data_IF_035326984715
#
_entry.id   IF_035326984715
#
_cell.length_a   1.000
_cell.length_b   1.000
_cell.length_c   1.000
_cell.angle_alpha   90.00
_cell.angle_beta   90.00
_cell.angle_gamma   90.00
#
_symmetry.space_group_name_H-M   'P 1'
#
loop_
_entity.id
_entity.type
_entity.pdbx_description
1 polymer ?
#
# COMPACT_ATOMS: atom_id res chain seq x y z
N UNK A 1 32.70 7.08 8.14
CA UNK A 1 31.49 5.82 8.66
C UNK A 1 30.89 5.41 6.97
N UNK A 2 30.90 4.17 6.76
CA UNK A 2 30.57 3.16 5.89
C UNK A 2 28.85 2.58 6.65
N UNK A 3 28.51 2.77 5.10
CA UNK A 3 26.97 2.57 5.49
C UNK A 3 26.80 1.06 5.44
N UNK A 4 26.77 0.08 6.37
CA UNK A 4 26.64 -1.25 6.46
C UNK A 4 25.04 -1.42 5.85
N UNK A 5 25.37 -2.52 4.24
CA UNK A 5 24.61 -3.10 3.29
C UNK A 5 23.72 -3.80 4.40
N UNK A 6 22.52 -3.89 4.79
CA UNK A 6 21.53 -4.82 5.55
C UNK A 6 21.87 -5.80 4.04
N UNK A 7 22.38 -6.84 4.70
CA UNK A 7 22.05 -8.25 4.06
C UNK A 7 21.26 -8.91 4.97
N UNK A 8 19.86 -8.70 3.73
CA UNK A 8 18.60 -9.88 3.92
C UNK A 8 18.89 -11.37 4.05
N UNK A 9 19.41 -11.73 5.42
CA UNK A 9 19.39 -12.94 5.38
C UNK A 9 18.13 -13.84 6.02
N UNK A 10 17.09 -14.10 4.73
CA UNK A 10 16.10 -14.57 5.27
C UNK A 10 16.83 -16.32 4.98
N UNK A 11 17.17 -17.13 6.19
CA UNK A 11 17.93 -18.15 6.19
C UNK A 11 17.04 -19.44 5.19
N UNK A 12 15.90 -19.28 5.68
CA UNK A 12 14.64 -20.19 5.28
C UNK A 12 14.59 -20.31 3.16
N UNK A 13 14.49 -19.03 2.73
CA UNK A 13 14.03 -18.97 1.56
C UNK A 13 14.85 -19.95 0.73
N UNK A 14 16.22 -20.46 1.09
CA UNK A 14 17.21 -21.30 0.72
C UNK A 14 16.79 -22.69 0.41
N UNK A 15 16.02 -23.12 0.89
CA UNK A 15 15.43 -24.21 1.03
C UNK A 15 14.19 -24.28 0.22
N UNK A 16 13.02 -23.43 0.19
CA UNK A 16 11.97 -23.20 -0.66
C UNK A 16 12.58 -23.32 -2.39
N UNK A 17 11.43 -23.88 -2.76
CA UNK A 17 11.63 -24.15 -4.33
C UNK A 17 10.49 -24.85 -5.60
N UNK A 18 10.55 -25.16 -6.53
CA UNK A 18 9.74 -25.13 -7.61
C UNK A 18 10.43 -26.46 -8.52
N UNK A 19 11.35 -26.55 -8.44
CA UNK A 19 11.76 -27.71 -9.58
C UNK A 19 10.71 -28.74 -10.08
N UNK A 20 9.50 -29.37 -9.16
CA UNK A 20 8.85 -30.19 -9.70
C UNK A 20 7.67 -30.05 -8.52
N UNK A 21 6.90 -30.87 -8.51
CA UNK A 21 5.36 -30.86 -7.73
C UNK A 21 5.56 -31.08 -6.40
N UNK A 22 6.36 -32.26 -6.08
CA UNK A 22 7.00 -32.57 -4.57
C UNK A 22 7.53 -31.27 -3.87
N UNK A 23 8.20 -30.73 -5.09
CA UNK A 23 8.98 -29.44 -4.29
C UNK A 23 7.68 -28.38 -4.35
N UNK A 24 7.17 -28.11 -4.62
CA UNK A 24 6.05 -27.05 -4.38
C UNK A 24 5.46 -27.20 -2.77
N UNK A 25 5.06 -28.79 -3.38
CA UNK A 25 4.06 -29.18 -2.26
C UNK A 25 5.10 -28.50 -0.75
N UNK A 26 6.16 -29.38 -0.86
CA UNK A 26 6.87 -29.18 0.27
C UNK A 26 7.12 -27.75 0.83
N UNK A 27 6.78 -26.53 -0.72
CA UNK A 27 7.55 -25.39 -0.29
C UNK A 27 6.46 -24.84 0.80
N UNK A 28 4.89 -25.11 -0.12
CA UNK A 28 3.45 -25.00 0.65
C UNK A 28 3.35 -25.17 2.19
N UNK A 29 4.18 -26.28 2.55
CA UNK A 29 4.16 -26.79 4.07
C UNK A 29 5.12 -25.52 4.50
N UNK A 30 5.99 -25.65 4.20
CA UNK A 30 7.68 -24.71 5.11
C UNK A 30 6.60 -23.30 5.39
N UNK A 31 5.80 -22.93 4.05
CA UNK A 31 4.78 -21.61 4.36
C UNK A 31 3.97 -22.05 5.46
N UNK A 32 2.90 -23.11 5.64
CA UNK A 32 1.98 -23.29 6.22
C UNK A 32 2.13 -22.87 7.91
N UNK A 33 1.00 -21.65 8.46
CA UNK A 33 1.02 -21.35 9.87
C UNK A 33 1.66 -19.85 9.61
N UNK A 34 2.47 -19.90 8.54
CA UNK A 34 3.12 -18.25 8.53
C UNK A 34 2.14 -17.72 8.38
N UNK A 35 2.28 -16.05 8.18
CA UNK A 35 1.47 -14.66 7.96
C UNK A 35 0.84 -14.89 6.43
N UNK A 36 -0.56 -14.69 6.31
CA UNK A 36 -1.38 -15.11 5.23
C UNK A 36 -0.74 -14.50 3.91
N UNK A 37 -0.37 -12.59 4.20
CA UNK A 37 -0.16 -11.99 3.69
C UNK A 37 1.60 -12.19 2.70
N UNK A 38 2.47 -12.88 3.80
CA UNK A 38 3.81 -13.64 3.27
C UNK A 38 3.53 -14.87 2.30
N UNK A 39 2.68 -15.86 2.84
CA UNK A 39 2.43 -17.08 1.81
C UNK A 39 2.29 -16.20 0.40
N UNK A 40 1.22 -15.54 0.45
CA UNK A 40 0.75 -15.12 -0.77
C UNK A 40 2.24 -14.43 -1.39
N UNK A 41 2.66 -13.38 -1.16
CA UNK A 41 3.68 -12.82 -1.51
C UNK A 41 5.33 -13.77 -2.10
N UNK A 42 5.17 -14.78 -1.30
CA UNK A 42 6.24 -15.75 -1.67
C UNK A 42 5.66 -16.26 -2.68
N UNK A 43 4.58 -17.54 -2.84
CA UNK A 43 4.31 -17.86 -3.73
C UNK A 43 3.97 -17.13 -5.14
N UNK A 44 3.25 -15.78 -4.69
CA UNK A 44 3.35 -15.01 -5.90
C UNK A 44 4.60 -14.66 -6.80
N UNK A 45 5.86 -14.67 -5.98
CA UNK A 45 7.05 -14.59 -6.42
C UNK A 45 7.50 -16.12 -6.94
N UNK A 46 6.74 -16.99 -6.41
CA UNK A 46 7.38 -18.41 -7.15
C UNK A 46 6.95 -18.86 -8.16
N UNK A 47 5.56 -18.50 -8.80
CA UNK A 47 4.91 -18.26 -9.75
C UNK A 47 5.52 -17.98 -11.02
N UNK A 48 5.75 -16.20 -10.40
CA UNK A 48 6.44 -15.30 -11.84
C UNK A 48 7.86 -15.93 -11.68
N UNK A 49 8.73 -16.64 -10.99
CA UNK A 49 10.10 -17.79 -11.58
C UNK A 49 9.35 -18.69 -11.97
N UNK A 50 8.53 -19.45 -11.81
CA UNK A 50 8.48 -20.37 -12.74
C UNK A 50 7.98 -20.27 -13.96
N UNK A 51 7.27 -19.30 -14.53
CA UNK A 51 6.68 -18.90 -15.62
C UNK A 51 7.97 -18.38 -16.08
N UNK A 52 9.08 -17.39 -15.71
CA UNK A 52 9.99 -17.27 -16.54
C UNK A 52 10.43 -18.20 -16.80
N UNK A 53 10.75 -19.55 -16.17
CA UNK A 53 11.77 -20.86 -16.29
C UNK A 53 11.23 -21.49 -17.19
N UNK A 54 10.03 -21.19 -17.21
CA UNK A 54 9.06 -22.77 -18.46
C UNK A 54 9.43 -21.58 -19.90
N UNK A 55 9.72 -20.46 -19.93
CA UNK A 55 9.76 -19.37 -21.16
C UNK A 55 11.29 -19.73 -21.59
N UNK A 56 12.39 -20.10 -20.95
CA UNK A 56 13.84 -20.57 -21.30
C UNK A 56 14.04 -21.72 -21.19
N UNK A 57 13.45 -22.91 -20.67
CA UNK A 57 13.90 -24.45 -20.73
C UNK A 57 13.13 -25.04 -21.50
N UNK A 58 14.18 -25.90 -22.41
CA UNK A 58 13.81 -26.23 -23.68
C UNK A 58 13.67 -27.94 -23.63
N UNK A 59 13.76 -28.72 -22.51
CA UNK A 59 14.14 -29.73 -21.82
C UNK A 59 12.18 -30.70 -21.38
N UNK A 60 11.65 -31.18 -22.13
CA UNK A 60 10.36 -31.20 -22.19
C UNK A 60 9.93 -31.86 -21.16
N UNK A 61 10.75 -33.20 -20.22
CA UNK A 61 10.62 -33.47 -18.90
C UNK A 61 10.78 -32.66 -17.38
N UNK A 62 11.76 -31.46 -17.49
CA UNK A 62 11.55 -30.72 -17.31
C UNK A 62 10.80 -29.36 -16.83
N UNK A 63 9.99 -29.42 -18.54
CA UNK A 63 8.67 -28.84 -18.46
C UNK A 63 7.38 -28.52 -18.16
N UNK A 64 7.73 -30.79 -17.93
CA UNK A 64 6.27 -30.84 -17.21
C UNK A 64 6.06 -30.65 -15.35
N UNK A 65 7.10 -31.18 -15.12
CA UNK A 65 7.44 -30.69 -13.60
C UNK A 65 7.61 -29.40 -13.48
N UNK A 66 7.85 -28.57 -13.78
CA UNK A 66 7.71 -27.19 -13.80
C UNK A 66 6.21 -26.78 -13.75
N UNK A 67 5.80 -27.41 -15.05
CA UNK A 67 4.51 -27.03 -15.13
C UNK A 67 3.28 -27.22 -13.89
N UNK A 68 3.48 -28.79 -13.53
CA UNK A 68 2.97 -29.26 -12.36
C UNK A 68 3.42 -28.75 -11.19
N UNK A 69 4.37 -27.93 -11.29
CA UNK A 69 4.83 -27.19 -9.66
C UNK A 69 4.03 -25.91 -9.81
N UNK A 70 4.11 -25.16 -11.17
CA UNK A 70 3.40 -23.79 -11.07
C UNK A 70 1.62 -24.34 -10.84
N UNK A 71 1.41 -25.05 -11.26
CA UNK A 71 -0.19 -25.32 -11.17
C UNK A 71 -0.39 -25.64 -10.02
N UNK A 72 0.26 -26.20 -9.19
CA UNK A 72 0.13 -26.39 -7.42
C UNK A 72 -0.26 -25.27 -6.59
N UNK A 73 0.84 -23.70 -7.03
CA UNK A 73 0.59 -22.65 -6.34
C UNK A 73 -0.20 -21.68 -7.01
N UNK A 74 -0.53 -21.42 -8.41
CA UNK A 74 -1.78 -21.19 -9.16
C UNK A 74 -2.96 -21.59 -7.98
N UNK A 75 -2.80 -23.26 -7.92
CA UNK A 75 -4.45 -23.67 -7.41
C UNK A 75 -4.30 -23.14 -5.89
N UNK A 76 -3.69 -22.57 -4.98
CA UNK A 76 -3.39 -22.44 -4.03
C UNK A 76 -3.66 -20.50 -3.86
N UNK A 77 -3.34 -19.90 -5.19
CA UNK A 77 -3.85 -18.23 -5.37
C UNK A 77 -4.83 -17.92 -5.93
N UNK A 78 -5.65 -19.59 -6.22
CA UNK A 78 -7.10 -19.37 -6.68
C UNK A 78 -7.81 -19.84 -5.25
N UNK A 79 -7.32 -20.52 -4.37
CA UNK A 79 -8.14 -20.90 -3.37
C UNK A 79 -8.04 -18.96 -2.44
N UNK A 80 -6.71 -18.68 -2.13
CA UNK A 80 -6.48 -17.84 -1.70
C UNK A 80 -7.70 -16.51 -2.37
N UNK A 81 -7.69 -16.27 -3.24
CA UNK A 81 -8.63 -15.36 -3.58
C UNK A 81 -10.01 -15.69 -3.58
N UNK A 82 -10.63 -16.93 -3.85
CA UNK A 82 -12.22 -17.47 -3.98
C UNK A 82 -12.36 -17.36 -2.16
N UNK A 83 -11.53 -17.75 -1.43
CA UNK A 83 -12.03 -17.94 -0.32
C UNK A 83 -11.67 -16.37 0.52
N UNK A 84 -11.42 -15.08 0.21
CA UNK A 84 -11.21 -14.40 0.48
C UNK A 84 -9.78 -14.44 1.81
N UNK A 85 -8.94 -15.58 1.52
CA UNK A 85 -8.10 -15.80 2.79
C UNK A 85 -7.39 -14.50 2.88
N UNK A 86 -7.39 -13.55 2.68
CA UNK A 86 -6.50 -12.17 3.07
C UNK A 86 -7.02 -11.54 4.33
N UNK A 87 -8.72 -11.68 4.41
CA UNK A 87 -9.13 -11.16 5.58
C UNK A 87 -8.77 -12.68 7.17
N UNK A 88 -8.44 -12.95 6.85
CA UNK A 88 -7.51 -13.87 7.79
C UNK A 88 -6.19 -13.65 8.36
N UNK A 89 -5.84 -12.87 8.07
CA UNK A 89 -4.25 -11.91 8.43
C UNK A 89 -4.31 -11.23 10.04
N UNK A 90 -3.90 -11.95 10.44
CA UNK A 90 -3.40 -11.16 11.83
C UNK A 90 -2.37 -10.39 12.05
N UNK A 91 -3.16 -9.10 11.64
CA UNK A 91 -1.91 -8.06 11.62
C UNK A 91 -1.38 -8.17 12.90
N UNK A 92 -0.11 -7.42 13.40
CA UNK A 92 1.12 -7.17 14.66
C UNK A 92 0.53 -6.34 15.28
N UNK A 93 0.36 -5.98 16.77
CA UNK A 93 0.21 -4.80 17.43
C UNK A 93 1.61 -4.07 17.48
N UNK A 94 1.43 -2.83 18.06
CA UNK A 94 3.16 -2.54 18.48
C UNK A 94 3.21 -3.35 19.87
N UNK A 95 4.63 -3.02 19.88
CA UNK A 95 5.68 -3.68 21.21
C UNK A 95 5.14 -2.85 22.63
N UNK A 96 4.78 -2.00 22.51
CA UNK A 96 4.37 -0.90 23.40
C UNK A 96 2.61 -1.81 23.46
N UNK A 97 1.96 -1.64 23.02
CA UNK A 97 0.52 -1.97 23.31
C UNK A 97 0.52 -3.75 23.77
N UNK A 98 1.25 -4.56 23.19
CA UNK A 98 1.50 -5.50 24.11
C UNK A 98 1.58 -5.75 25.36
N UNK A 99 2.74 -5.16 26.03
CA UNK A 99 3.73 -4.37 27.14
C UNK A 99 2.68 -4.10 27.85
N UNK A 100 1.18 -2.92 27.52
CA UNK A 100 0.50 -2.35 28.15
C UNK A 100 -0.52 -3.39 28.68
N UNK A 101 -0.65 -4.71 28.30
CA UNK A 101 -1.88 -5.39 28.34
C UNK A 101 -1.65 -6.49 29.68
N UNK A 102 0.33 -6.73 29.78
CA UNK A 102 0.55 -7.72 30.67
C UNK A 102 0.02 -7.74 32.21
N UNK A 103 -0.43 -6.43 32.33
CA UNK A 103 -1.01 -6.77 33.79
C UNK A 103 -2.50 -6.99 33.92
N UNK A 104 -3.40 -6.35 33.08
CA UNK A 104 -4.58 -7.02 32.68
C UNK A 104 -4.14 -8.26 32.58
N UNK A 105 -3.27 -9.57 32.05
CA UNK A 105 -3.27 -10.69 31.60
C UNK A 105 -2.68 -11.50 32.50
N UNK A 106 -1.78 -10.34 33.75
CA UNK A 106 -1.52 -11.27 35.29
C UNK A 106 -3.15 -11.63 35.71
N UNK A 107 -4.09 -10.69 36.10
CA UNK A 107 -5.15 -10.70 36.61
C UNK A 107 -6.44 -11.48 36.37
N UNK A 108 -6.28 -11.89 35.12
CA UNK A 108 -6.93 -12.90 34.50
C UNK A 108 -6.01 -14.32 34.59
N UNK A 109 -4.87 -14.18 34.93
CA UNK A 109 -4.25 -15.80 35.35
C UNK A 109 -3.60 -16.35 33.77
N UNK A 110 -3.35 -15.57 32.72
CA UNK A 110 -3.09 -15.95 31.53
C UNK A 110 -1.52 -15.54 30.93
N UNK A 111 -1.15 -14.98 31.71
CA UNK A 111 0.38 -13.87 31.32
C UNK A 111 1.18 -14.96 31.06
N UNK A 112 1.43 -15.53 29.72
CA UNK A 112 2.72 -15.80 29.09
C UNK A 112 3.85 -14.61 27.99
N UNK A 113 4.67 -14.40 29.11
CA UNK A 113 5.41 -13.56 28.20
C UNK A 113 6.42 -14.33 27.01
N UNK A 114 6.36 -15.54 26.81
CA UNK A 114 7.55 -16.12 26.07
C UNK A 114 7.30 -15.32 24.72
N UNK A 115 6.23 -15.11 24.33
CA UNK A 115 6.27 -14.20 22.97
C UNK A 115 6.70 -12.72 22.86
N UNK A 116 6.20 -12.36 24.06
CA UNK A 116 6.66 -10.71 24.42
C UNK A 116 8.09 -10.62 24.44
N UNK A 117 8.91 -11.60 25.05
CA UNK A 117 10.36 -11.61 25.67
C UNK A 117 10.68 -11.64 23.82
N UNK A 118 10.61 -12.53 22.87
CA UNK A 118 10.88 -13.10 21.39
C UNK A 118 11.05 -11.63 21.00
N UNK A 119 9.69 -11.21 21.04
CA UNK A 119 9.14 -9.95 20.19
C UNK A 119 10.01 -8.45 20.60
N UNK A 120 10.75 -8.39 21.86
CA UNK A 120 11.06 -7.52 22.73
C UNK A 120 12.42 -7.36 22.17
N UNK A 121 12.92 -8.85 21.80
CA UNK A 121 14.33 -8.97 21.57
C UNK A 121 14.97 -8.64 20.24
N UNK A 122 13.79 -8.61 18.66
CA UNK A 122 13.73 -8.35 17.65
C UNK A 122 13.40 -6.55 17.75
N UNK A 123 13.14 -6.15 19.62
CA UNK A 123 12.40 -4.46 19.15
C UNK A 123 11.10 -4.05 18.08
N UNK A 124 10.21 -5.44 18.59
CA UNK A 124 9.28 -5.05 17.65
C UNK A 124 9.22 -5.16 16.25
N UNK A 125 10.06 -5.93 15.70
CA UNK A 125 10.32 -6.14 14.03
C UNK A 125 9.80 -7.52 14.20
N UNK A 126 8.27 -7.81 13.45
CA UNK A 126 7.85 -9.00 13.60
C UNK A 126 8.16 -9.56 12.26
N UNK A 127 9.14 -9.37 11.66
CA UNK A 127 9.97 -9.77 10.30
C UNK A 127 11.13 -10.62 10.93
N UNK A 128 11.75 -9.93 11.75
CA UNK A 128 12.66 -10.76 12.54
C UNK A 128 11.89 -11.62 13.49
N UNK A 129 11.33 -12.20 13.50
CA UNK A 129 10.25 -13.43 14.26
C UNK A 129 10.71 -14.85 13.34
N UNK A 130 10.23 -14.48 12.24
CA UNK A 130 10.51 -15.11 11.18
C UNK A 130 11.92 -16.50 11.17
N UNK A 131 13.34 -15.80 12.16
CA UNK A 131 14.06 -16.34 12.18
C UNK A 131 14.37 -16.91 13.75
N UNK A 132 13.32 -16.24 14.33
CA UNK A 132 13.66 -16.73 16.05
C UNK A 132 12.89 -17.88 16.59
N UNK A 133 13.31 -19.20 16.81
CA UNK A 133 12.86 -20.17 16.87
C UNK A 133 12.10 -19.87 18.64
N UNK A 134 10.94 -20.68 18.86
CA UNK A 134 10.15 -21.09 19.73
C UNK A 134 11.42 -21.75 21.07
N UNK A 135 10.31 -21.84 22.23
CA UNK A 135 11.67 -22.32 22.81
C UNK A 135 11.89 -24.34 22.95
N UNK A 136 11.31 -24.57 22.08
CA UNK A 136 10.57 -25.89 21.73
C UNK A 136 11.60 -26.39 20.66
N UNK A 137 12.06 -24.96 20.36
CA UNK A 137 12.95 -25.46 19.13
C UNK A 137 13.03 -25.82 17.59
N UNK A 138 11.72 -26.38 17.61
CA UNK A 138 10.94 -26.87 15.95
C UNK A 138 10.37 -25.96 14.89
N UNK A 139 10.05 -24.89 15.69
CA UNK A 139 9.65 -24.04 14.61
C UNK A 139 9.57 -22.25 14.81
N UNK A 140 9.63 -21.11 14.24
CA UNK A 140 9.76 -20.26 14.41
C UNK A 140 8.63 -19.26 15.20
N UNK A 141 8.87 -18.70 15.63
CA UNK A 141 7.86 -17.40 16.69
C UNK A 141 6.63 -16.87 15.93
N UNK A 142 6.69 -16.42 14.45
CA UNK A 142 5.69 -16.40 13.50
C UNK A 142 5.09 -17.41 13.62
N UNK A 143 5.20 -18.28 13.16
CA UNK A 143 4.47 -19.32 12.93
C UNK A 143 3.50 -19.72 14.13
N UNK A 144 4.49 -20.20 15.70
CA UNK A 144 4.03 -20.67 17.07
C UNK A 144 2.66 -19.26 17.40
N UNK A 145 2.78 -18.46 17.37
CA UNK A 145 2.13 -17.18 17.24
C UNK A 145 0.41 -17.30 16.27
N UNK A 146 0.90 -17.23 14.66
CA UNK A 146 -0.22 -17.52 14.33
C UNK A 146 -1.00 -19.09 14.49
N UNK A 147 -0.62 -20.30 14.75
CA UNK A 147 -1.21 -21.18 15.15
C UNK A 147 -2.13 -21.17 16.38
N UNK A 148 -1.33 -20.22 17.38
CA UNK A 148 -1.98 -20.17 18.97
C UNK A 148 -2.86 -19.37 18.63
N UNK A 149 -3.01 -18.16 17.96
CA UNK A 149 -4.19 -17.03 17.63
C UNK A 149 -5.31 -17.81 16.58
N UNK A 150 -4.99 -18.89 16.04
CA UNK A 150 -6.25 -19.74 15.02
C UNK A 150 -6.82 -20.48 16.13
N UNK A 151 -6.09 -21.09 17.09
CA UNK A 151 -7.03 -21.81 17.83
C UNK A 151 -7.55 -20.75 19.16
N UNK A 152 -7.08 -19.75 19.18
CA UNK A 152 -7.74 -18.87 20.27
C UNK A 152 -9.31 -18.41 19.56
N UNK A 153 -8.90 -17.79 18.50
CA UNK A 153 -9.73 -17.24 18.02
C UNK A 153 -10.78 -18.02 17.35
N UNK A 154 -10.72 -19.51 17.21
CA UNK A 154 -11.78 -20.42 17.13
C UNK A 154 -12.38 -20.95 17.93
N UNK A 155 -11.75 -20.94 18.85
CA UNK A 155 -12.07 -21.01 20.58
C UNK A 155 -13.53 -19.73 20.64
N UNK A 156 -13.04 -18.47 20.47
CA UNK A 156 -14.05 -17.30 20.72
C UNK A 156 -15.31 -17.36 19.57
N UNK A 157 -15.15 -18.13 17.98
CA UNK A 157 -15.71 -18.32 17.78
C UNK A 157 -16.97 -19.37 18.13
N UNK A 158 -16.87 -20.27 18.57
CA UNK A 158 -17.19 -21.45 18.45
C UNK A 158 -17.95 -21.39 20.00
N UNK A 159 -17.59 -21.03 20.95
CA UNK A 159 -18.33 -20.64 22.66
C UNK A 159 -19.13 -19.04 22.19
N UNK A 160 -18.96 -18.18 21.15
CA UNK A 160 -19.83 -17.00 20.74
C UNK A 160 -19.03 -16.29 21.74
N UNK A 161 -17.59 -16.02 22.65
CA UNK A 161 -17.51 -15.37 23.50
C UNK A 161 -17.40 -13.89 22.99
N UNK A 162 -17.29 -12.82 23.92
CA UNK A 162 -17.24 -11.46 23.60
C UNK A 162 -15.42 -10.80 23.31
N UNK A 163 -15.50 -9.80 22.47
CA UNK A 163 -13.97 -9.12 22.83
C UNK A 163 -14.25 -8.39 23.65
N UNK A 164 -15.12 -8.20 24.67
CA UNK A 164 -14.72 -7.08 25.81
C UNK A 164 -15.70 -7.91 26.45
N UNK A 165 -15.58 -7.00 27.80
CA UNK A 165 -16.46 -8.01 28.61
C UNK A 165 -17.40 -6.72 28.73
N UNK A 166 -18.78 -7.46 28.90
CA UNK A 166 -19.99 -6.13 29.21
C UNK A 166 -20.49 -6.17 30.48
N UNK A 167 -20.36 -7.01 31.56
CA UNK A 167 -20.92 -7.30 32.64
C UNK A 167 -20.25 -7.49 33.57
N UNK A 168 -18.79 -7.78 33.67
CA UNK A 168 -17.48 -8.25 34.77
C UNK A 168 -17.18 -7.60 35.62
N UNK A 169 -18.08 -6.60 36.76
CA UNK A 169 -17.59 -6.20 37.45
C UNK A 169 -16.40 -4.91 37.03
N UNK A 170 -15.04 -4.97 37.73
CA UNK A 170 -14.03 -4.24 37.01
C UNK A 170 -13.52 -4.34 35.75
N UNK A 171 -13.79 -5.47 35.40
CA UNK A 171 -13.35 -5.97 33.70
C UNK A 171 -13.80 -5.23 33.18
N UNK A 172 -15.01 -4.61 33.22
CA UNK A 172 -16.39 -4.28 32.35
C UNK A 172 -15.74 -3.40 31.73
N UNK A 173 -15.95 -3.31 29.74
CA UNK A 173 -14.89 -2.24 29.13
C UNK A 173 -13.75 -3.00 28.58
N UNK A 174 -13.37 -3.58 29.32
CA UNK A 174 -11.65 -4.05 29.12
C UNK A 174 -11.68 -5.41 28.11
N UNK A 175 -10.44 -6.26 27.79
CA UNK A 175 -10.72 -7.44 26.99
C UNK A 175 -11.06 -8.25 27.74
N UNK A 176 -12.25 -9.25 27.28
CA UNK A 176 -11.78 -10.37 27.83
C UNK A 176 -10.81 -11.14 28.19
N UNK A 177 -10.89 -12.49 28.67
CA UNK A 177 -9.65 -13.18 28.59
C UNK A 177 -8.93 -13.80 28.04
N UNK A 178 -9.52 -14.51 26.66
CA UNK A 178 -9.36 -15.06 25.09
C UNK A 178 -9.07 -13.58 24.35
N UNK A 179 -9.97 -12.81 24.59
CA UNK A 179 -9.29 -11.57 23.86
C UNK A 179 -7.99 -10.98 24.21
N UNK A 180 -7.34 -10.84 25.38
CA UNK A 180 -6.47 -10.59 26.46
C UNK A 180 -4.97 -11.67 26.16
N UNK A 181 -5.65 -13.03 26.02
CA UNK A 181 -4.28 -14.14 25.52
C UNK A 181 -4.08 -13.15 23.82
N UNK A 182 -4.87 -13.16 22.85
CA UNK A 182 -4.71 -12.48 21.50
C UNK A 182 -3.87 -11.54 21.67
N UNK A 183 -4.19 -10.40 22.80
CA UNK A 183 -3.49 -9.08 22.61
C UNK A 183 -1.71 -9.51 23.46
N UNK A 184 -1.72 -10.13 23.99
CA UNK A 184 -0.54 -10.96 24.15
C UNK A 184 0.32 -11.48 23.48
N UNK A 185 -0.11 -12.47 22.12
CA UNK A 185 0.50 -12.80 21.18
C UNK A 185 0.35 -11.91 19.80
N UNK A 186 0.34 -10.49 20.31
CA UNK A 186 0.50 -9.04 19.49
C UNK A 186 -0.55 -9.25 18.33
N UNK A 187 -2.07 -9.44 18.71
CA UNK A 187 -3.42 -9.53 17.58
C UNK A 187 -4.57 -8.74 18.42
N UNK A 188 -5.23 -8.19 17.70
CA UNK A 188 -6.43 -7.86 17.66
C UNK A 188 -7.39 -7.56 16.95
N UNK A 189 -8.69 -7.82 16.70
CA UNK A 189 -9.39 -7.32 15.74
C UNK A 189 -9.59 -5.71 15.74
N UNK A 190 -9.65 -5.55 16.38
CA UNK A 190 -9.63 -3.70 16.76
C UNK A 190 -8.17 -2.92 17.71
N UNK A 191 -7.45 -3.08 16.65
CA UNK A 191 -6.35 -2.41 17.35
C UNK A 191 -6.60 -1.00 17.56
N UNK A 192 -7.24 -0.05 17.07
CA UNK A 192 -7.65 1.28 17.55
C UNK A 192 -7.93 1.68 18.87
N UNK A 193 -8.99 0.89 19.58
CA UNK A 193 -9.81 0.66 20.67
C UNK A 193 -8.59 -0.06 21.78
N UNK A 194 -7.58 -1.01 21.52
CA UNK A 194 -7.04 -1.37 22.21
C UNK A 194 -6.23 -0.44 22.53
N UNK A 195 -5.17 0.51 21.65
CA UNK A 195 -4.24 1.55 21.90
C UNK A 195 -5.20 2.59 22.66
N UNK A 196 -6.10 2.88 22.56
CA UNK A 196 -6.96 3.87 23.88
C UNK A 196 -7.35 3.20 25.06
N UNK A 197 -7.09 1.57 25.28
CA UNK A 197 -7.41 1.14 26.31
C UNK A 197 -5.85 1.08 27.69
N UNK A 198 -4.93 1.48 27.11
CA UNK A 198 -3.64 1.14 27.56
C UNK A 198 -3.52 1.86 29.20
N UNK A 199 -3.64 3.26 28.76
CA UNK A 199 -3.71 4.26 29.78
C UNK A 199 -4.65 3.39 30.98
N UNK A 200 -6.17 3.21 30.50
CA UNK A 200 -6.90 2.89 31.79
C UNK A 200 -6.67 1.51 32.19
N UNK A 201 -6.43 0.63 31.37
CA UNK A 201 -5.75 -0.98 31.98
C UNK A 201 -4.50 -0.75 32.86
N UNK A 202 -3.47 0.30 32.75
CA UNK A 202 -2.29 0.87 33.66
C UNK A 202 -2.56 1.46 34.91
N UNK A 203 -3.68 2.44 34.42
CA UNK A 203 -4.50 2.99 35.72
C UNK A 203 -4.86 2.12 36.57
N UNK A 204 -5.86 0.97 36.29
CA UNK A 204 -6.88 -0.12 36.86
C UNK A 204 -5.81 -1.21 37.56
N UNK A 205 -4.96 -1.54 36.77
CA UNK A 205 -4.24 -3.06 36.83
C UNK A 205 -2.71 -2.96 37.35
N UNK A 206 -2.11 -1.53 37.13
CA UNK A 206 -0.97 -1.46 37.81
C UNK A 206 -0.49 -0.92 36.15
N UNK A 207 1.11 -1.23 35.99
CA UNK A 207 1.73 -1.11 34.75
C UNK A 207 3.02 -1.97 35.27
N UNK A 208 3.15 -3.37 34.73
CA UNK A 208 4.74 -4.23 34.73
C UNK A 208 5.45 -3.95 33.74
N UNK A 209 6.52 -3.63 34.75
CA UNK A 209 7.86 -2.41 34.41
C UNK A 209 8.50 -3.96 33.86
N UNK A 210 9.89 -3.57 32.78
CA UNK A 210 10.66 -4.46 32.61
C UNK A 210 11.49 -4.81 33.52
N UNK A 211 11.91 -4.12 34.77
CA UNK A 211 12.34 -4.86 35.93
C UNK A 211 12.30 -5.97 36.88
N UNK A 212 11.00 -6.18 36.59
CA UNK A 212 10.46 -7.77 37.05
C UNK A 212 10.87 -8.74 36.84
N UNK A 213 11.49 -8.98 35.72
CA UNK A 213 11.71 -9.80 34.44
C UNK A 213 13.48 -10.12 34.90
N UNK A 214 14.30 -9.64 35.47
CA UNK A 214 16.01 -9.95 35.94
C UNK A 214 15.88 -11.35 36.62
N UNK A 215 15.19 -12.26 37.27
CA UNK A 215 15.45 -13.36 37.87
C UNK A 215 14.98 -15.10 36.62
N UNK A 216 15.65 -14.73 35.38
CA UNK A 216 15.65 -16.48 35.02
C UNK A 216 17.08 -16.68 34.32
N UNK A 217 18.05 -17.53 35.37
CA UNK A 217 19.62 -18.28 35.14
C UNK A 217 20.39 -18.13 33.56
N UNK A 218 21.43 -17.06 33.36
CA UNK A 218 22.05 -17.11 32.31
C UNK A 218 23.36 -18.17 33.36
N UNK A 219 23.05 -19.65 32.96
CA UNK A 219 24.01 -20.53 33.10
C UNK A 219 24.19 -21.45 32.13
N UNK A 220 25.69 -21.40 31.66
CA UNK A 220 26.46 -22.59 30.81
C UNK A 220 25.99 -22.23 29.14
N UNK A 221 26.92 -21.93 28.14
CA UNK A 221 28.23 -22.46 27.78
C UNK A 221 29.15 -21.58 27.25
N UNK A 222 30.31 -21.76 28.39
CA UNK A 222 31.88 -21.46 27.62
C UNK A 222 32.46 -22.97 26.90
N UNK A 223 33.13 -21.58 25.80
CA UNK A 223 33.86 -22.71 24.92
C UNK A 223 35.09 -22.11 24.27
N UNK A 224 35.95 -22.83 24.36
CA UNK A 224 37.44 -21.75 24.14
C UNK A 224 37.70 -22.26 22.73
N UNK A 225 38.70 -21.66 22.10
CA UNK A 225 39.88 -21.30 21.22
C UNK A 225 39.65 -22.11 20.04
N UNK A 226 40.01 -21.48 18.80
CA UNK A 226 41.71 -21.49 18.25
C UNK A 226 41.62 -20.72 16.85
N UNK A 227 42.89 -20.22 17.09
CA UNK A 227 43.51 -19.58 15.88
C UNK A 227 43.72 -20.51 14.71
N UNK A 228 43.37 -19.16 13.35
CA UNK A 228 44.83 -19.57 12.72
C UNK A 228 44.52 -18.13 11.78
N UNK A 229 45.71 -17.58 11.82
CA UNK A 229 46.28 -16.30 10.47
C UNK A 229 46.42 -17.08 9.59
N UNK A 230 46.22 -16.85 8.43
CA UNK A 230 46.72 -16.65 6.88
C UNK A 230 46.59 -15.73 5.92
N UNK A 231 47.66 -14.98 5.25
CA UNK A 231 47.56 -14.00 4.74
C UNK A 231 47.74 -14.39 3.24
N UNK A 232 48.15 -13.13 2.01
CA UNK A 232 48.57 -12.89 0.65
C UNK A 232 47.40 -13.11 -0.13
N UNK A 233 47.01 -11.96 -0.76
CA UNK A 233 47.48 -11.22 -1.97
C UNK A 233 47.87 -11.71 -3.25
N UNK A 234 47.81 -11.67 -4.39
CA UNK A 234 47.65 -10.39 -5.65
C UNK A 234 47.59 -10.73 -6.50
N UNK A 235 47.05 -9.94 -7.83
CA UNK A 235 46.85 -9.43 -9.15
C UNK A 235 46.87 -11.00 -10.00
N UNK A 236 47.02 -10.75 -11.56
CA UNK A 236 46.04 -9.70 -12.08
C UNK A 236 46.80 -10.48 -13.34
N UNK A 237 45.71 -9.83 -15.03
CA UNK A 237 45.84 -9.94 -16.34
C UNK A 237 44.62 -10.85 -16.95
N UNK A 238 44.14 -10.62 -18.01
CA UNK A 238 44.07 -9.73 -18.94
C UNK A 238 44.11 -10.53 -20.02
N UNK A 239 43.13 -10.36 -21.48
CA UNK A 239 43.13 -10.41 -22.34
C UNK A 239 41.81 -10.38 -23.33
N UNK A 240 41.30 -9.04 -23.43
CA UNK A 240 40.24 -8.96 -24.83
C UNK A 240 41.42 -8.97 -26.43
N UNK A 241 41.16 -9.54 -27.11
CA UNK A 241 39.88 -9.15 -28.14
C UNK A 241 39.09 -10.00 -29.12
N UNK A 242 38.21 -9.82 -29.98
CA UNK A 242 37.97 -9.80 -31.52
C UNK A 242 36.19 -9.45 -31.91
N UNK A 243 36.19 -8.23 -32.17
CA UNK A 243 34.81 -7.93 -32.78
C UNK A 243 34.34 -8.21 -34.16
N UNK A 244 33.49 -8.37 -34.71
CA UNK A 244 32.57 -7.68 -35.19
C UNK A 244 31.10 -8.86 -36.50
N UNK A 245 30.60 -8.01 -36.17
CA UNK A 245 29.20 -7.35 -36.99
C UNK A 245 28.61 -8.78 -37.58
N UNK A 246 26.76 -9.11 -37.36
CA UNK A 246 26.14 -7.87 -38.28
C UNK A 246 24.81 -8.48 -37.85
N UNK A 247 24.21 -7.18 -37.83
CA UNK A 247 22.87 -6.12 -37.29
C UNK A 247 21.95 -5.90 -38.56
N UNK A 248 20.79 -7.22 -39.06
CA UNK A 248 19.38 -6.18 -39.91
C UNK A 248 18.56 -7.49 -40.13
N UNK A 249 17.43 -7.09 -39.14
CA UNK A 249 16.21 -8.36 -39.51
C UNK A 249 15.32 -8.65 -38.42
N UNK A 250 14.65 -7.82 -37.63
CA UNK A 250 13.64 -7.96 -36.95
C UNK A 250 12.95 -6.52 -36.34
N UNK A 251 12.58 -6.01 -37.32
CA UNK A 251 12.22 -4.04 -36.88
C UNK A 251 10.62 -4.37 -37.13
N UNK A 252 10.03 -5.66 -37.60
CA UNK A 252 8.87 -5.05 -38.34
C UNK A 252 7.56 -6.04 -37.84
N UNK A 253 7.65 -6.08 -36.26
CA UNK A 253 6.11 -6.82 -35.90
C UNK A 253 6.44 -6.54 -34.46
N UNK A 254 5.52 -5.12 -33.75
CA UNK A 254 4.80 -4.68 -32.58
C UNK A 254 4.48 -4.00 -32.68
N UNK A 255 4.38 -2.82 -33.34
CA UNK A 255 3.11 -1.19 -33.72
C UNK A 255 1.67 -1.89 -33.56
N UNK A 256 1.95 -2.33 -31.88
CA UNK A 256 0.51 -2.21 -31.34
C UNK A 256 0.35 -1.92 -30.23
N UNK A 257 0.14 -0.85 -29.41
CA UNK A 257 -0.11 -0.17 -28.02
C UNK A 257 1.49 1.19 -27.87
N UNK A 258 1.48 1.96 -29.02
CA UNK A 258 1.70 3.25 -28.99
C UNK A 258 0.48 4.38 -29.59
N UNK A 259 -0.39 4.28 -28.12
CA UNK A 259 -1.36 5.36 -28.37
C UNK A 259 -1.90 6.15 -26.85
N UNK A 260 -0.71 6.11 -25.83
CA UNK A 260 -0.10 7.51 -24.80
C UNK A 260 0.58 7.85 -25.77
N UNK A 261 1.08 9.47 -26.36
CA UNK A 261 2.08 10.34 -26.81
C UNK A 261 3.05 10.09 -26.04
N UNK A 262 3.20 9.67 -24.62
CA UNK A 262 4.34 9.96 -23.61
C UNK A 262 5.41 9.15 -23.81
N UNK A 263 6.42 9.57 -24.12
CA UNK A 263 7.58 8.84 -24.17
C UNK A 263 8.75 9.18 -22.77
N UNK A 264 9.67 8.20 -22.73
CA UNK A 264 11.22 8.34 -22.34
C UNK A 264 12.40 7.85 -23.20
N UNK A 265 12.49 7.99 -24.03
CA UNK A 265 13.41 7.81 -24.93
C UNK A 265 14.66 9.04 -25.02
N UNK A 266 14.28 9.77 -24.67
CA UNK A 266 15.49 11.19 -24.28
C UNK A 266 14.61 12.03 -23.43
N UNK A 267 15.80 12.78 -22.89
CA UNK A 267 15.55 13.92 -22.16
C UNK A 267 14.54 14.74 -22.49
N UNK A 268 14.53 15.29 -23.84
CA UNK A 268 13.89 16.03 -24.68
C UNK A 268 12.06 15.99 -24.35
N UNK A 269 11.98 14.22 -24.91
CA UNK A 269 10.83 13.83 -25.12
C UNK A 269 10.24 13.31 -23.49
N UNK A 270 10.67 13.29 -22.20
CA UNK A 270 10.50 13.30 -20.94
C UNK A 270 10.02 14.36 -20.93
N UNK A 271 10.19 15.77 -20.70
CA UNK A 271 10.36 16.99 -20.83
C UNK A 271 8.78 17.28 -21.78
N UNK A 272 8.84 16.39 -22.58
CA UNK A 272 7.52 16.79 -23.69
C UNK A 272 6.19 15.99 -23.16
N UNK A 273 6.55 15.20 -22.50
CA UNK A 273 5.23 13.93 -21.89
C UNK A 273 4.93 14.80 -20.70
N UNK A 274 6.04 15.65 -19.80
CA UNK A 274 5.22 16.09 -18.48
C UNK A 274 4.18 17.10 -18.87
N UNK A 275 4.44 17.81 -19.93
CA UNK A 275 4.08 18.90 -20.76
C UNK A 275 2.69 18.55 -21.16
N UNK A 276 2.47 17.30 -21.89
CA UNK A 276 1.25 17.19 -22.62
C UNK A 276 0.58 16.55 -20.95
N UNK A 277 1.18 16.64 -19.80
CA UNK A 277 0.21 16.06 -18.92
C UNK A 277 -0.22 17.08 -18.27
N UNK A 278 0.46 18.65 -18.41
CA UNK A 278 0.07 19.39 -17.43
C UNK A 278 -1.57 19.94 -17.47
N UNK A 279 -1.93 20.65 -16.74
CA UNK A 279 -3.57 20.96 -16.87
C UNK A 279 -4.09 19.74 -16.52
N UNK A 280 -3.60 18.36 -16.23
CA UNK A 280 -4.79 16.82 -15.93
C UNK A 280 -4.63 16.88 -14.39
N UNK A 281 -4.87 15.70 -13.69
CA UNK A 281 -5.24 15.46 -12.46
C UNK A 281 -4.09 15.37 -12.14
N UNK A 282 -3.18 15.85 -10.76
CA UNK A 282 -2.02 15.84 -10.34
C UNK A 282 -1.58 14.13 -9.68
N UNK A 283 -2.91 13.40 -9.70
CA UNK A 283 -2.77 12.47 -9.64
C UNK A 283 -2.66 11.73 -10.91
N UNK A 284 -3.42 11.51 -11.65
CA UNK A 284 -3.08 11.39 -12.86
C UNK A 284 -1.73 11.72 -13.30
N UNK A 285 -1.28 12.20 -13.59
CA UNK A 285 0.24 12.84 -13.65
C UNK A 285 1.07 12.21 -13.04
N UNK A 286 1.18 11.98 -11.73
CA UNK A 286 2.05 10.88 -11.19
C UNK A 286 1.79 9.42 -11.34
N UNK A 287 0.73 8.95 -11.24
CA UNK A 287 0.52 7.89 -12.14
C UNK A 287 1.10 7.06 -13.43
N UNK A 288 0.53 8.47 -14.42
CA UNK A 288 1.47 8.17 -15.90
C UNK A 288 2.76 8.52 -15.72
N UNK A 289 3.54 9.05 -15.08
CA UNK A 289 5.27 9.22 -14.99
C UNK A 289 5.94 8.13 -14.31
N UNK A 290 5.25 7.65 -13.37
CA UNK A 290 5.66 6.40 -12.14
C UNK A 290 5.68 5.42 -13.43
N UNK A 291 4.62 5.27 -14.23
CA UNK A 291 4.19 4.41 -15.42
C UNK A 291 5.74 4.17 -16.26
N UNK A 292 5.58 5.42 -16.64
CA UNK A 292 6.82 5.53 -17.79
C UNK A 292 8.38 5.02 -16.66
N UNK A 293 8.55 5.81 -15.64
CA UNK A 293 10.06 5.04 -15.24
C UNK A 293 10.17 3.60 -14.64
N UNK A 294 8.87 3.07 -14.42
CA UNK A 294 8.96 1.59 -14.48
C UNK A 294 9.31 0.91 -15.78
N UNK A 295 8.84 1.66 -17.04
CA UNK A 295 9.22 1.05 -18.39
C UNK A 295 9.77 1.22 -18.69
N UNK A 296 10.91 2.41 -18.50
CA UNK A 296 12.27 2.80 -18.84
C UNK A 296 13.34 2.22 -17.80
N UNK A 297 13.21 2.01 -16.66
CA UNK A 297 13.96 0.95 -16.25
C UNK A 297 14.34 -0.30 -16.21
N UNK A 298 13.11 -1.03 -16.91
CA UNK A 298 12.93 -2.41 -17.99
C UNK A 298 13.78 -2.26 -19.10
N UNK A 299 13.41 -1.38 -19.61
CA UNK A 299 13.92 -1.25 -21.05
C UNK A 299 15.47 -0.59 -20.88
N UNK A 300 15.90 -0.21 -20.05
CA UNK A 300 17.46 0.28 -20.14
C UNK A 300 17.89 -0.52 -18.98
N UNK A 301 17.91 -2.38 -18.50
CA UNK A 301 18.20 -3.25 -18.06
C UNK A 301 18.19 -4.08 -19.38
N UNK A 302 17.34 -4.62 -20.49
CA UNK A 302 17.50 -5.16 -21.44
C UNK A 302 18.27 -4.65 -22.53
N UNK A 303 18.84 -3.53 -22.58
CA UNK A 303 19.26 -2.39 -24.00
C UNK A 303 20.81 -2.80 -23.97
N UNK A 304 21.34 -3.07 -24.83
CA UNK A 304 23.08 -3.66 -24.94
C UNK A 304 23.41 -1.74 -25.55
N UNK A 305 23.06 -0.87 -26.18
CA UNK A 305 23.54 0.01 -26.78
C UNK A 305 23.94 1.21 -25.57
N UNK A 306 24.80 1.52 -25.50
CA UNK A 306 25.36 2.53 -24.47
C UNK A 306 24.83 3.91 -24.82
N UNK A 307 24.74 4.25 -25.93
CA UNK A 307 24.13 6.06 -26.59
C UNK A 307 22.60 5.96 -26.13
N UNK A 308 21.82 5.12 -26.08
CA UNK A 308 20.42 4.39 -25.99
C UNK A 308 19.84 4.44 -24.39
N UNK A 309 20.80 3.69 -23.79
CA UNK A 309 21.09 3.89 -22.15
C UNK A 309 21.05 5.24 -21.96
N UNK A 310 22.35 5.77 -22.14
CA UNK A 310 22.74 7.41 -21.75
C UNK A 310 21.33 8.29 -21.81
N UNK A 311 20.77 8.25 -23.25
CA UNK A 311 19.66 9.08 -23.11
C UNK A 311 18.92 9.18 -22.66
N UNK A 312 17.97 7.72 -22.06
CA UNK A 312 16.67 6.95 -21.06
C UNK A 312 17.35 7.37 -20.08
N UNK A 313 18.60 7.40 -18.97
CA UNK A 313 19.03 8.15 -18.24
C UNK A 313 18.33 9.12 -17.77
N UNK A 314 18.77 10.43 -18.56
CA UNK A 314 18.88 11.43 -18.88
C UNK A 314 17.38 11.48 -18.63
N UNK A 315 16.46 10.76 -19.50
CA UNK A 315 15.55 10.88 -19.67
C UNK A 315 14.27 10.50 -17.83
N UNK A 316 15.05 9.59 -17.20
CA UNK A 316 14.79 8.81 -15.94
C UNK A 316 15.02 9.83 -14.99
N UNK A 317 15.91 10.88 -14.85
CA UNK A 317 16.37 11.58 -13.97
C UNK A 317 15.32 12.75 -13.75
N UNK A 318 14.85 13.36 -15.10
CA UNK A 318 13.55 14.44 -15.24
C UNK A 318 12.38 13.98 -14.64
N UNK A 319 12.09 12.51 -14.55
CA UNK A 319 10.60 11.98 -14.08
C UNK A 319 10.86 11.77 -12.61
N UNK A 320 12.38 11.36 -12.01
CA UNK A 320 12.71 11.35 -10.67
C UNK A 320 12.25 12.59 -10.29
N UNK A 321 13.04 13.01 -10.77
CA UNK A 321 12.89 15.19 -10.25
C UNK A 321 11.54 15.32 -9.96
N UNK A 322 10.57 15.14 -11.02
CA UNK A 322 8.60 15.56 -10.69
C UNK A 322 8.59 14.65 -9.55
N UNK A 323 8.77 13.05 -9.52
CA UNK A 323 8.60 12.21 -8.56
C UNK A 323 9.11 12.87 -7.15
N UNK A 324 10.04 13.05 -7.12
CA UNK A 324 10.18 13.55 -6.26
C UNK A 324 9.85 15.27 -5.27
N UNK A 325 9.74 15.70 -6.61
CA UNK A 325 8.81 17.30 -6.25
C UNK A 325 7.32 16.44 -5.58
N UNK A 326 6.76 15.61 -6.31
CA UNK A 326 5.61 15.59 -6.23
C UNK A 326 5.17 15.02 -4.52
N UNK A 327 6.42 14.12 -4.16
CA UNK A 327 6.68 13.89 -2.85
C UNK A 327 6.74 15.07 -1.58
N UNK A 328 7.46 15.37 -1.87
CA UNK A 328 8.64 16.35 -1.45
C UNK A 328 7.11 17.76 -1.07
N UNK A 329 7.07 18.01 -1.78
CA UNK A 329 5.75 18.93 -1.64
C UNK A 329 4.42 18.93 -1.47
N UNK A 330 4.22 17.55 -1.22
CA UNK A 330 2.51 17.00 -0.88
C UNK A 330 1.67 17.48 -2.45
N UNK A 331 1.93 17.24 -3.30
CA UNK A 331 1.27 17.75 -4.47
C UNK A 331 0.21 17.40 -4.85
N UNK A 332 -0.28 16.00 -3.96
CA UNK A 332 -1.59 14.78 -4.02
C UNK A 332 -2.38 15.98 -3.69
N UNK A 333 -2.24 17.32 -2.39
CA UNK A 333 -3.54 18.28 -2.03
C UNK A 333 -4.15 19.31 -2.61
N UNK A 334 -2.79 19.17 -4.08
CA UNK A 334 -3.30 19.99 -5.06
C UNK A 334 -4.53 19.94 -6.26
N UNK A 335 -4.73 18.19 -5.79
CA UNK A 335 -5.99 17.67 -6.75
C UNK A 335 -7.19 18.37 -6.41
N UNK A 336 -7.63 18.23 -7.29
CA UNK A 336 -9.28 18.80 -7.54
C UNK A 336 -10.26 17.63 -7.80
N UNK A 337 -10.62 16.90 -6.73
CA UNK A 337 -11.36 15.59 -6.16
C UNK A 337 -12.72 16.14 -6.71
N UNK A 338 -13.39 14.73 -7.68
CA UNK A 338 -14.40 14.94 -8.82
C UNK A 338 -15.93 14.89 -7.39
N UNK A 339 -16.62 15.70 -7.60
CA UNK A 339 -17.89 15.80 -6.95
C UNK A 339 -18.68 14.73 -7.93
N UNK A 340 -19.79 14.05 -7.36
CA UNK A 340 -20.70 13.21 -8.15
C UNK A 340 -21.69 14.07 -9.02
N UNK A 341 -21.89 13.57 -10.18
CA UNK A 341 -23.10 14.47 -10.93
C UNK A 341 -24.07 15.01 -10.42
N UNK A 342 -25.07 14.24 -9.06
CA UNK A 342 -25.89 13.87 -8.24
C UNK A 342 -25.29 15.26 -7.47
N UNK A 343 -24.90 15.36 -7.13
CA UNK A 343 -24.36 16.38 -5.86
C UNK A 343 -24.54 17.44 -6.87
N UNK A 344 -23.10 17.61 -7.72
CA UNK A 344 -23.31 19.20 -8.37
C UNK A 344 -24.81 19.19 -9.16
N UNK A 345 -25.79 18.50 -9.39
CA UNK A 345 -27.13 18.65 -10.29
C UNK A 345 -27.84 18.99 -9.04
N UNK A 346 -27.63 18.67 -7.44
CA UNK A 346 -28.54 19.31 -6.69
C UNK A 346 -27.78 20.73 -6.32
N UNK A 347 -27.22 21.23 -6.11
CA UNK A 347 -26.73 22.66 -6.36
C UNK A 347 -26.51 23.62 -7.35
N UNK A 348 -27.52 23.13 -8.52
CA UNK A 348 -27.64 24.14 -9.76
C UNK A 348 -28.68 25.55 -9.29
N UNK A 349 -29.83 24.84 -8.36
CA UNK A 349 -30.75 25.99 -7.85
C UNK A 349 -29.74 27.02 -7.06
N UNK A 350 -29.32 26.69 -6.61
CA UNK A 350 -28.06 27.67 -5.62
C UNK A 350 -27.14 28.59 -6.68
N UNK A 351 -26.97 27.87 -8.09
CA UNK A 351 -25.95 28.29 -9.03
C UNK A 351 -26.95 29.63 -9.88
N UNK A 352 -28.13 29.51 -10.13
CA UNK A 352 -29.19 29.85 -10.45
C UNK A 352 -29.19 31.63 -9.74
N UNK A 353 -30.09 30.95 -8.75
CA UNK A 353 -30.04 32.44 -7.40
C UNK A 353 -28.41 33.16 -7.33
N UNK A 354 -27.51 32.76 -7.75
CA UNK A 354 -26.29 33.59 -7.77
C UNK A 354 -25.83 33.75 -9.28
N UNK A 355 -26.70 33.47 -10.16
CA UNK A 355 -26.79 34.15 -11.67
C UNK A 355 -25.27 33.42 -12.05
N UNK A 356 -24.52 31.82 -11.84
CA UNK A 356 -24.06 32.06 -11.80
C UNK A 356 -24.25 31.05 -13.46
N UNK A 357 -23.96 31.58 -14.71
CA UNK A 357 -23.40 30.88 -16.18
C UNK A 357 -22.86 29.46 -15.82
N UNK A 358 -23.70 28.82 -17.06
CA UNK A 358 -24.04 27.23 -17.11
C UNK A 358 -22.68 26.99 -18.35
N UNK A 359 -21.56 26.51 -17.52
CA UNK A 359 -20.62 26.07 -18.51
C UNK A 359 -20.45 24.53 -19.28
N UNK A 360 -21.16 24.06 -19.24
CA UNK A 360 -21.47 23.17 -19.77
C UNK A 360 -20.66 22.01 -19.44
N UNK A 361 -20.07 22.24 -18.40
CA UNK A 361 -19.68 20.92 -17.43
C UNK A 361 -20.21 19.86 -17.11
N UNK A 362 -21.16 19.85 -16.44
CA UNK A 362 -21.97 19.37 -15.99
C UNK A 362 -23.38 18.64 -17.22
N UNK A 363 -23.20 18.61 -17.84
CA UNK A 363 -23.89 18.35 -19.11
C UNK A 363 -22.73 17.14 -19.72
N UNK A 364 -21.77 17.75 -19.91
CA UNK A 364 -20.90 16.73 -20.58
C UNK A 364 -20.59 15.65 -19.43
N UNK A 365 -20.36 15.94 -18.24
CA UNK A 365 -20.20 14.94 -16.83
C UNK A 365 -21.16 13.94 -17.06
N UNK A 366 -22.60 14.36 -17.21
CA UNK A 366 -23.91 13.25 -16.83
C UNK A 366 -23.76 12.27 -18.41
N UNK A 367 -23.61 13.55 -19.35
CA UNK A 367 -23.05 12.39 -20.95
C UNK A 367 -22.21 11.24 -20.97
N UNK A 368 -21.18 11.28 -20.06
CA UNK A 368 -20.75 10.00 -19.11
C UNK A 368 -20.50 9.08 -18.34
N UNK A 369 -22.26 9.37 -17.73
CA UNK A 369 -23.42 8.39 -16.59
C UNK A 369 -21.90 9.11 -15.04
N UNK A 370 -21.39 10.25 -14.85
CA UNK A 370 -20.60 10.74 -14.41
C UNK A 370 -18.99 9.80 -14.07
N UNK A 371 -18.78 9.27 -14.68
CA UNK A 371 -17.58 8.37 -15.01
C UNK A 371 -16.25 9.50 -15.46
N UNK A 372 -15.87 10.49 -14.22
CA UNK A 372 -14.61 11.42 -14.77
C UNK A 372 -14.08 11.35 -15.34
N UNK A 373 -13.52 9.63 -15.51
CA UNK A 373 -11.90 8.94 -16.27
C UNK A 373 -12.05 9.46 -18.07
N UNK A 374 -13.57 9.33 -18.29
CA UNK A 374 -13.90 9.18 -19.69
C UNK A 374 -13.88 10.73 -19.89
N UNK A 375 -13.70 11.73 -19.25
CA UNK A 375 -13.81 13.25 -19.53
C UNK A 375 -12.33 13.41 -19.74
N UNK A 376 -11.27 12.73 -19.71
CA UNK A 376 -10.02 12.42 -20.50
C UNK A 376 -10.00 12.93 -21.95
N UNK A 377 -10.95 12.07 -22.82
CA UNK A 377 -11.04 12.15 -23.70
C UNK A 377 -11.98 12.73 -24.35
N UNK A 378 -13.00 13.11 -23.38
CA UNK A 378 -14.05 13.90 -24.10
C UNK A 378 -13.52 15.73 -24.37
N UNK A 379 -13.48 16.05 -25.61
CA UNK A 379 -13.34 17.12 -25.85
C UNK A 379 -14.60 18.33 -25.43
N UNK A 380 -14.11 20.11 -25.02
CA UNK A 380 -14.80 20.49 -25.03
C UNK A 380 -14.88 21.25 -25.88
N UNK A 381 -16.90 21.44 -26.65
CA UNK A 381 -16.99 22.32 -28.19
C UNK A 381 -15.95 23.36 -28.22
N UNK A 382 -15.55 23.56 -29.47
CA UNK A 382 -15.10 24.37 -30.16
C UNK A 382 -13.15 24.77 -29.66
N UNK A 383 -12.84 24.30 -28.78
CA UNK A 383 -11.99 23.47 -28.06
C UNK A 383 -10.89 21.99 -28.34
N UNK A 384 -9.77 22.07 -28.42
CA UNK A 384 -8.73 20.96 -28.87
C UNK A 384 -8.14 20.65 -27.22
N UNK A 385 -8.72 21.71 -26.55
CA UNK A 385 -8.70 20.92 -24.76
C UNK A 385 -9.89 19.43 -24.48
N UNK A 386 -9.60 18.74 -23.54
CA UNK A 386 -10.64 17.87 -22.96
C UNK A 386 -11.17 18.60 -21.84
N UNK A 387 -12.27 17.89 -21.18
CA UNK A 387 -12.77 18.34 -19.98
C UNK A 387 -11.93 18.76 -18.54
N UNK A 388 -11.63 17.00 -18.85
CA UNK A 388 -10.25 17.41 -17.40
C UNK A 388 -9.40 18.46 -17.12
N UNK A 389 -8.88 18.94 -18.62
CA UNK A 389 -7.93 19.94 -18.53
C UNK A 389 -8.70 21.41 -18.07
N UNK A 390 -9.62 21.30 -18.94
CA UNK A 390 -10.35 22.97 -18.96
C UNK A 390 -11.13 22.99 -17.50
N UNK A 391 -11.35 21.84 -16.90
CA UNK A 391 -12.18 22.18 -15.43
C UNK A 391 -10.76 22.07 -14.83
N UNK A 392 -9.86 21.82 -14.50
CA UNK A 392 -8.54 21.96 -13.69
C UNK A 392 -8.22 23.28 -13.59
N UNK A 393 -8.46 23.61 -14.88
CA UNK A 393 -7.60 25.51 -15.33
C UNK A 393 -8.51 26.42 -14.55
N UNK A 394 -9.82 26.19 -14.88
CA UNK A 394 -10.90 27.61 -14.31
C UNK A 394 -10.89 27.22 -12.64
N UNK A 395 -10.57 26.23 -12.30
CA UNK A 395 -11.11 25.16 -11.02
C UNK A 395 -9.55 26.50 -10.14
N UNK A 396 -8.60 26.22 -10.67
CA UNK A 396 -7.33 26.94 -10.11
C UNK A 396 -7.54 28.20 -10.16
N UNK A 397 -8.31 28.83 -10.65
CA UNK A 397 -8.07 30.11 -11.39
C UNK A 397 -9.25 30.73 -9.90
N UNK A 398 -10.17 29.77 -10.15
CA UNK A 398 -11.20 29.93 -8.71
C UNK A 398 -10.57 29.78 -7.29
N UNK A 399 -9.73 29.10 -7.50
CA UNK A 399 -9.75 28.48 -6.19
C UNK A 399 -8.42 29.62 -5.10
N UNK A 400 -7.68 30.27 -6.20
CA UNK A 400 -6.87 31.02 -6.17
C UNK A 400 -7.51 32.51 -5.87
N UNK A 401 -8.01 32.35 -6.33
CA UNK A 401 -8.80 33.95 -6.32
C UNK A 401 -9.33 33.62 -4.69
N UNK A 402 -10.19 32.61 -4.14
CA UNK A 402 -10.75 32.59 -3.23
C UNK A 402 -9.71 32.60 -1.47
N UNK A 403 -8.47 32.33 -2.23
CA UNK A 403 -7.75 31.94 -1.18
C UNK A 403 -6.71 33.58 -1.10
N UNK A 404 -6.14 34.19 -1.93
CA UNK A 404 -6.51 35.60 -2.17
C UNK A 404 -6.91 36.39 -1.74
N UNK A 405 -8.68 36.15 -1.59
CA UNK A 405 -9.64 37.47 -1.09
C UNK A 405 -9.86 36.78 -0.24
N UNK A 406 -9.18 35.63 0.33
CA UNK A 406 -9.83 34.88 1.77
C UNK A 406 -11.12 35.12 2.24
N UNK A 407 -12.04 34.17 0.77
CA UNK A 407 -13.57 34.44 0.77
C UNK A 407 -13.94 33.21 1.82
N UNK A 408 -14.86 33.43 2.40
CA UNK A 408 -15.09 32.00 2.98
C UNK A 408 -15.72 31.17 1.73
N UNK A 409 -15.77 29.73 1.99
CA UNK A 409 -16.49 28.48 1.53
C UNK A 409 -17.59 28.43 1.84
N UNK A 410 -18.29 29.21 2.79
CA UNK A 410 -19.79 29.25 3.64
C UNK A 410 -20.18 30.81 3.83
N UNK A 411 -21.76 30.49 3.29
CA UNK A 411 -22.32 32.23 3.85
C UNK A 411 -22.24 32.05 5.60
N UNK A 412 -22.13 33.31 5.67
CA UNK A 412 -21.96 33.67 7.11
C UNK A 412 -23.06 34.23 8.10
N UNK A 413 -23.70 35.60 7.03
CA UNK A 413 -24.35 36.26 7.75
C UNK A 413 -25.13 36.66 6.58
N UNK A 414 -25.65 35.75 5.43
CA UNK A 414 -26.86 36.53 4.58
C UNK A 414 -28.11 35.14 4.64
N UNK A 415 -29.01 35.46 4.25
CA UNK A 415 -30.64 34.71 4.35
C UNK A 415 -29.78 33.33 3.78
N UNK A 416 -28.66 32.64 2.91
CA UNK A 416 -28.33 31.93 2.14
C UNK A 416 -27.03 30.89 3.70
N UNK A 417 -27.33 31.73 5.13
CA UNK A 417 -26.56 31.17 6.20
C UNK A 417 -25.87 30.04 5.85
N UNK A 418 -25.16 29.12 6.21
CA UNK A 418 -24.73 27.72 6.19
C UNK A 418 -24.48 27.27 4.71
N UNK A 419 -25.27 28.01 3.41
CA UNK A 419 -25.09 27.28 2.47
C UNK A 419 -23.40 28.40 1.48
N UNK A 420 -23.02 27.36 0.39
CA UNK A 420 -21.87 27.27 0.03
C UNK A 420 -21.82 29.37 -0.58
N UNK A 421 -20.90 29.89 -0.67
CA UNK A 421 -21.42 31.27 -1.21
C UNK A 421 -21.05 31.21 -2.53
N UNK A 422 -21.18 31.95 -3.41
CA UNK A 422 -21.19 32.39 -4.55
C UNK A 422 -19.76 31.77 -5.28
N UNK A 423 -18.72 31.57 -5.28
CA UNK A 423 -17.65 31.43 -5.65
C UNK A 423 -17.04 30.02 -4.92
N UNK A 424 -17.56 29.63 -3.67
CA UNK A 424 -17.44 28.14 -3.73
C UNK A 424 -19.03 27.07 -4.87
N UNK A 425 -20.01 28.16 -5.26
CA UNK A 425 -20.77 27.19 -6.10
C UNK A 425 -20.37 27.51 -7.08
N UNK A 426 -19.28 28.17 -8.01
CA UNK A 426 -18.85 28.32 -8.92
C UNK A 426 -17.59 27.03 -9.15
N UNK A 427 -17.50 26.71 -8.10
CA UNK A 427 -16.53 25.90 -7.66
C UNK A 427 -17.07 24.08 -8.13
N UNK A 428 -18.63 24.36 -7.40
CA UNK A 428 -19.27 23.07 -7.37
C UNK A 428 -19.66 22.71 -8.59
N UNK A 429 -19.87 24.09 -9.78
CA UNK A 429 -20.34 23.85 -11.05
C UNK A 429 -19.45 23.20 -11.96
N UNK A 430 -18.23 23.39 -11.40
CA UNK A 430 -16.49 22.79 -11.97
C UNK A 430 -16.72 21.14 -11.20
N UNK A 431 -17.75 20.85 -10.77
CA UNK A 431 -17.63 19.75 -9.49
C UNK A 431 -16.17 19.69 -8.68
N UNK A 432 -16.00 20.22 -8.07
CA UNK A 432 -15.11 20.23 -6.85
C UNK A 432 -15.82 21.00 -5.59
N UNK A 433 -15.44 20.35 -4.45
CA UNK A 433 -14.86 21.38 -3.14
C UNK A 433 -14.11 20.58 -2.19
N UNK A 434 -13.77 21.48 -1.47
CA UNK A 434 -12.97 20.53 -0.36
C UNK A 434 -13.46 20.21 0.57
N UNK A 435 -15.21 20.16 0.98
CA UNK A 435 -15.83 19.92 2.10
C UNK A 435 -17.30 18.55 1.46
N UNK A 436 -16.94 17.81 0.47
CA UNK A 436 -17.77 17.48 0.00
C UNK A 436 -19.22 16.29 0.73
N UNK A 437 -18.54 16.05 1.78
CA UNK A 437 -19.51 15.72 3.07
C UNK A 437 -20.24 16.64 3.49
N UNK A 438 -20.07 17.96 3.51
CA UNK A 438 -20.93 18.83 4.11
C UNK A 438 -22.03 20.01 2.95
N UNK A 439 -21.36 19.07 2.11
CA UNK A 439 -22.22 19.51 0.73
C UNK A 439 -23.15 18.61 0.87
N UNK A 440 -22.81 17.18 0.80
CA UNK A 440 -24.30 16.18 0.73
C UNK A 440 -24.65 16.20 2.16
N UNK A 441 -24.55 16.69 3.13
CA UNK A 441 -25.65 17.31 4.09
C UNK A 441 -26.48 18.26 4.14
N UNK A 442 -25.94 19.51 3.29
CA UNK A 442 -26.68 20.26 2.93
C UNK A 442 -27.77 20.27 1.97
N UNK A 443 -27.89 19.34 1.54
CA UNK A 443 -28.71 19.31 0.52
C UNK A 443 -29.96 19.37 0.50
N UNK A 444 -30.58 18.77 1.64
CA UNK A 444 -31.83 19.33 2.18
C UNK A 444 -32.31 21.16 2.90
N UNK A 445 -31.56 20.98 3.06
CA UNK A 445 -31.21 22.67 4.06
C UNK A 445 -31.30 23.58 2.64
N UNK A 446 -30.43 23.64 1.74
CA UNK A 446 -31.05 24.10 0.04
C UNK A 446 -31.82 23.67 -0.38
N UNK A 447 -32.73 22.93 -0.45
CA UNK A 447 -33.91 22.79 -1.10
C UNK A 447 -35.31 23.30 -0.35
N UNK A 448 -34.94 22.85 1.15
CA UNK A 448 -35.35 24.04 2.05
C UNK A 448 -35.62 25.71 2.07
N UNK A 449 -34.21 26.51 1.45
CA UNK A 449 -34.17 27.77 1.38
C UNK A 449 -34.19 28.20 0.27
N UNK A 450 -34.32 27.65 -1.27
CA UNK A 450 -34.13 28.04 -2.38
C UNK A 450 -35.60 27.93 -2.61
N UNK A 451 -36.35 26.51 -2.35
CA UNK A 451 -37.69 25.73 -2.85
C UNK A 451 -38.30 25.70 -1.80
N UNK A 452 -38.98 26.81 -1.20
CA UNK A 452 -39.50 26.61 0.14
C UNK A 452 -41.00 26.38 0.47
N UNK A 453 -41.37 25.70 -1.01
CA UNK A 453 -43.18 25.35 -1.46
C UNK A 453 -42.96 24.84 -2.04
N UNK A 454 -42.13 23.46 -1.90
CA UNK A 454 -42.86 21.78 -2.11
C UNK A 454 -43.58 20.95 -0.79
#
# INVERSE_FOLDING_TARGET
MAMAKSKSTEPEEGAMGFKDKQKALDTLKMLDGRDISYQYHVIMSFVSRARRTLQITKDEEKLANLREAQKVFEDWLNDYKENNRGKDNLAYLPLETVRGFRSLAKKYEVLDDSFYLAYKKEKGDYKGLRAVRSQDDEVTWDIVRNRKLKDIIAKIKKEHIQWYETDVGDFRGFPTKEHTQCILLGYSPDPTKIKKLISQVEEKFGSLSDSEDMEVEDEKHRGTKRSHDSSSSSDSEDDEPKKKSQKKEQEAVKQEKEESGLSFKDKQKALDSIKSLDGRDVSYQFHAITGLLKRADRVISCTKDEEKIKNMREAVEVFENWVTDYNVNNRSKENFAYLSADLVRAYKPLADKYGIEDNGFLEAYEKEDGDYKRLRSVKVPDSQMTWDIERNKNLRSLVDRIKDKHIPWFETDSELRGLPTEEHTRCIMWGFSHEPTKLKKLVPTLKEKINPSE
#
